data_IF_854128244891
#
_entry.id   IF_854128244891
#
_cell.length_a   1.000
_cell.length_b   1.000
_cell.length_c   1.000
_cell.angle_alpha   90.00
_cell.angle_beta   90.00
_cell.angle_gamma   90.00
#
_symmetry.space_group_name_H-M   'P 1'
#
loop_
_entity.id
_entity.type
_entity.pdbx_description
1 polymer ?
#
# COMPACT_ATOMS: atom_id res chain seq x y z
N UNK A 1 -8.98 -21.99 18.09
CA UNK A 1 -8.44 -20.77 17.80
C UNK A 1 -9.53 -20.65 16.02
N UNK A 2 -9.33 -21.23 14.91
CA UNK A 2 -9.63 -21.35 13.67
C UNK A 2 -11.40 -20.72 14.03
N UNK A 3 -12.21 -21.66 14.83
CA UNK A 3 -13.73 -21.32 14.49
C UNK A 3 -13.87 -19.96 15.36
N UNK A 4 -13.18 -19.78 16.31
CA UNK A 4 -13.37 -18.10 17.09
C UNK A 4 -12.71 -17.16 15.63
N UNK A 5 -12.09 -17.49 14.92
CA UNK A 5 -11.38 -16.39 14.02
C UNK A 5 -12.36 -15.97 13.23
N UNK A 6 -13.37 -17.47 12.96
CA UNK A 6 -14.47 -17.53 11.68
C UNK A 6 -15.58 -16.55 12.75
N UNK A 7 -16.02 -16.35 13.98
CA UNK A 7 -16.90 -16.50 14.46
C UNK A 7 -16.47 -14.73 15.02
N UNK A 8 -15.72 -14.60 14.90
CA UNK A 8 -15.03 -12.93 14.87
C UNK A 8 -15.64 -11.76 13.76
N UNK A 9 -15.39 -12.61 12.85
CA UNK A 9 -15.53 -12.01 11.63
C UNK A 9 -17.28 -12.15 10.98
N UNK A 10 -17.82 -12.72 11.46
CA UNK A 10 -19.17 -13.17 11.07
C UNK A 10 -20.13 -13.05 12.00
N UNK A 11 -19.52 -12.48 13.19
CA UNK A 11 -20.56 -11.96 14.38
C UNK A 11 -21.67 -12.73 14.68
N UNK A 12 -22.03 -13.55 13.75
CA UNK A 12 -22.93 -15.00 13.73
C UNK A 12 -22.60 -15.93 14.04
N UNK A 13 -23.27 -16.86 15.05
CA UNK A 13 -23.06 -18.13 14.93
C UNK A 13 -23.56 -19.05 14.43
N UNK A 14 -24.50 -18.81 13.54
CA UNK A 14 -25.23 -19.88 12.77
C UNK A 14 -24.46 -19.40 11.37
N UNK A 15 -23.97 -18.13 10.81
CA UNK A 15 -23.08 -17.97 9.81
C UNK A 15 -22.00 -18.26 9.62
N UNK A 16 -21.14 -18.31 10.85
CA UNK A 16 -20.09 -18.80 11.10
C UNK A 16 -19.81 -20.34 11.16
N UNK A 17 -21.01 -21.01 11.87
CA UNK A 17 -21.08 -22.73 11.66
C UNK A 17 -21.25 -23.37 10.24
N UNK A 18 -22.37 -22.22 9.37
CA UNK A 18 -22.27 -22.95 7.84
C UNK A 18 -21.05 -22.16 6.91
N UNK A 19 -20.56 -21.41 7.13
CA UNK A 19 -19.35 -21.08 6.70
C UNK A 19 -18.03 -22.53 6.93
N UNK A 20 -17.56 -22.66 8.68
CA UNK A 20 -16.79 -23.51 8.70
C UNK A 20 -17.42 -25.50 8.62
N UNK A 21 -19.17 -24.96 7.78
CA UNK A 21 -19.45 -26.32 7.51
C UNK A 21 -19.67 -27.50 8.72
N UNK A 22 -20.12 -27.13 9.93
CA UNK A 22 -20.06 -27.72 11.10
C UNK A 22 -21.80 -27.30 11.92
N UNK A 23 -22.14 -28.08 12.68
CA UNK A 23 -23.37 -27.64 13.74
C UNK A 23 -23.24 -26.36 14.37
N UNK A 24 -23.71 -25.45 14.50
CA UNK A 24 -24.10 -24.98 15.00
C UNK A 24 -23.56 -24.73 16.57
N UNK A 25 -24.63 -25.49 17.46
CA UNK A 25 -24.13 -26.82 18.87
C UNK A 25 -22.57 -26.72 18.78
N UNK A 26 -22.03 -27.65 17.98
CA UNK A 26 -20.42 -28.02 18.05
C UNK A 26 -19.68 -26.51 18.02
N UNK A 27 -19.99 -25.50 17.47
CA UNK A 27 -19.45 -24.46 17.15
C UNK A 27 -19.49 -23.66 18.55
N UNK A 28 -20.61 -23.93 19.17
CA UNK A 28 -20.65 -22.82 20.38
C UNK A 28 -20.16 -23.43 21.24
N UNK A 29 -20.09 -25.06 21.41
CA UNK A 29 -19.32 -25.78 22.20
C UNK A 29 -17.25 -25.63 21.95
N UNK A 30 -17.42 -25.39 21.17
CA UNK A 30 -15.64 -25.01 20.51
C UNK A 30 -15.06 -23.72 21.28
N UNK A 31 -16.05 -22.72 21.13
CA UNK A 31 -15.81 -21.46 21.38
C UNK A 31 -15.71 -21.60 22.86
N UNK A 32 -16.63 -22.38 23.86
CA UNK A 32 -17.02 -22.07 25.30
C UNK A 32 -15.48 -23.04 25.89
N UNK A 33 -14.86 -23.94 24.88
CA UNK A 33 -13.92 -24.51 25.72
C UNK A 33 -12.33 -23.76 25.18
N UNK A 34 -12.35 -23.03 24.44
CA UNK A 34 -11.29 -22.12 24.29
C UNK A 34 -11.74 -20.72 25.36
N UNK A 35 -12.79 -20.46 25.57
CA UNK A 35 -12.66 -19.21 26.99
C UNK A 35 -12.04 -19.61 27.78
N UNK A 36 -13.14 -21.33 28.12
CA UNK A 36 -12.34 -22.03 29.64
C UNK A 36 -10.48 -22.22 29.87
N UNK A 37 -9.99 -22.46 28.55
CA UNK A 37 -8.75 -23.08 27.87
C UNK A 37 -7.57 -21.51 28.14
N UNK A 38 -8.16 -20.70 27.70
CA UNK A 38 -7.82 -18.80 27.77
C UNK A 38 -8.41 -18.07 29.83
N UNK A 39 -9.24 -18.93 29.91
CA UNK A 39 -10.04 -18.35 31.39
C UNK A 39 -10.20 -17.13 31.35
N UNK A 40 -10.82 -16.40 29.91
CA UNK A 40 -11.62 -15.42 30.01
C UNK A 40 -12.55 -15.45 28.70
N UNK A 41 -13.62 -14.65 29.19
CA UNK A 41 -14.85 -14.30 28.36
C UNK A 41 -14.42 -13.79 26.62
N UNK A 42 -14.80 -14.34 25.31
CA UNK A 42 -14.32 -13.80 24.12
C UNK A 42 -15.56 -12.93 23.56
N UNK A 43 -16.17 -13.67 23.60
CA UNK A 43 -17.65 -13.16 23.20
C UNK A 43 -19.09 -12.99 24.35
N UNK A 44 -19.71 -12.10 23.91
CA UNK A 44 -20.87 -11.54 24.63
C UNK A 44 -22.02 -11.54 23.33
N UNK A 45 -22.87 -12.65 24.07
CA UNK A 45 -24.38 -12.86 23.60
C UNK A 45 -25.29 -11.43 23.14
N UNK A 46 -25.94 -11.33 21.61
CA UNK A 46 -26.90 -10.67 21.86
C UNK A 46 -27.97 -10.69 21.26
N UNK A 47 -29.20 -9.59 21.17
CA UNK A 47 -30.84 -10.77 20.17
C UNK A 47 -30.10 -10.81 18.97
N UNK A 48 -28.98 -9.88 18.69
CA UNK A 48 -29.32 -10.37 16.97
C UNK A 48 -28.04 -10.76 16.29
N UNK A 49 -27.00 -11.52 17.27
CA UNK A 49 -25.69 -12.38 17.46
C UNK A 49 -24.86 -12.27 18.51
N UNK A 50 -23.87 -11.93 18.22
CA UNK A 50 -22.58 -11.63 19.24
C UNK A 50 -21.52 -10.18 18.61
N UNK A 51 -21.51 -9.88 20.10
CA UNK A 51 -20.61 -9.09 19.96
C UNK A 51 -18.75 -9.46 20.44
N UNK A 52 -17.90 -9.11 19.95
CA UNK A 52 -16.66 -9.54 21.12
C UNK A 52 -16.04 -8.43 21.95
N UNK A 53 -15.86 -9.18 23.27
CA UNK A 53 -15.12 -8.62 24.16
C UNK A 53 -13.78 -7.52 23.61
N UNK A 54 -13.45 -6.59 24.66
CA UNK A 54 -12.18 -6.46 24.25
C UNK A 54 -10.89 -7.28 24.16
N UNK A 55 -10.96 -8.28 24.94
CA UNK A 55 -10.04 -9.50 24.82
C UNK A 55 -9.86 -10.03 23.68
N UNK A 56 -11.58 -10.25 23.64
CA UNK A 56 -11.83 -11.20 22.05
C UNK A 56 -11.14 -10.66 20.96
N UNK A 57 -11.68 -9.05 21.00
CA UNK A 57 -10.76 -8.33 19.81
C UNK A 57 -9.28 -8.80 19.54
N UNK A 58 -8.68 -8.49 20.75
CA UNK A 58 -7.41 -8.84 20.58
C UNK A 58 -7.06 -10.31 20.50
N UNK A 59 -7.70 -11.49 20.80
CA UNK A 59 -7.25 -13.08 20.77
C UNK A 59 -7.50 -13.32 18.59
N UNK A 60 -8.84 -12.19 18.67
CA UNK A 60 -9.13 -12.52 17.43
C UNK A 60 -8.40 -11.68 16.33
N UNK A 61 -7.40 -10.98 16.62
CA UNK A 61 -6.13 -10.29 15.97
C UNK A 61 -4.79 -11.51 15.56
N UNK A 62 -4.97 -12.01 17.21
CA UNK A 62 -3.53 -12.54 17.22
C UNK A 62 -4.25 -14.28 16.26
N UNK A 63 -5.16 -14.54 16.82
CA UNK A 63 -5.71 -16.41 15.67
C UNK A 63 -5.93 -15.71 14.69
N UNK A 64 -5.81 -14.53 13.68
CA UNK A 64 -6.01 -14.23 12.36
C UNK A 64 -4.47 -14.49 11.73
N UNK A 65 -3.78 -13.72 12.57
CA UNK A 65 -1.96 -13.94 12.42
C UNK A 65 -1.45 -15.19 12.75
N UNK A 66 -1.79 -15.83 13.84
CA UNK A 66 -1.36 -16.85 13.50
C UNK A 66 -1.98 -18.31 12.20
N UNK A 67 -3.07 -18.41 12.48
CA UNK A 67 -3.96 -18.91 11.39
C UNK A 67 -3.08 -18.48 9.73
N UNK A 68 -2.71 -17.13 9.84
CA UNK A 68 -2.02 -17.25 8.47
C UNK A 68 -0.71 -17.75 7.99
N UNK A 69 -0.35 -17.55 9.29
CA UNK A 69 1.06 -17.94 9.09
C UNK A 69 1.15 -19.78 9.46
N UNK A 70 0.01 -20.43 9.46
CA UNK A 70 0.00 -21.64 9.04
C UNK A 70 -0.27 -21.65 8.25
N UNK A 71 -1.32 -21.04 7.23
CA UNK A 71 -1.78 -20.88 6.32
C UNK A 71 -0.12 -20.68 4.76
N UNK A 72 0.41 -20.36 5.65
CA UNK A 72 2.00 -20.18 4.80
C UNK A 72 2.85 -21.07 5.08
N UNK A 73 2.86 -21.90 5.96
CA UNK A 73 3.78 -22.89 6.11
C UNK A 73 2.99 -24.35 5.09
N UNK A 74 2.11 -24.50 5.05
CA UNK A 74 0.88 -25.47 4.45
C UNK A 74 1.39 -24.70 2.65
N UNK A 75 1.09 -23.64 2.59
CA UNK A 75 1.77 -23.65 0.49
C UNK A 75 3.06 -24.03 0.43
N UNK A 76 4.28 -23.30 1.54
CA UNK A 76 5.25 -23.51 1.25
C UNK A 76 5.76 -25.13 1.81
N UNK A 77 5.20 -25.82 2.15
CA UNK A 77 5.34 -27.29 2.03
C UNK A 77 4.83 -28.19 0.74
N UNK A 78 3.36 -27.27 0.49
CA UNK A 78 2.93 -27.95 -1.32
C UNK A 78 3.55 -27.47 -2.38
N UNK A 79 4.11 -26.33 -1.52
CA UNK A 79 5.20 -25.78 -2.80
C UNK A 79 6.51 -26.93 -3.58
N UNK A 80 7.17 -27.15 -2.16
CA UNK A 80 7.98 -27.93 -2.14
C UNK A 80 7.62 -29.48 -3.03
N UNK A 81 6.24 -30.05 -1.80
CA UNK A 81 5.79 -32.00 -2.56
C UNK A 81 5.63 -31.30 -4.11
N UNK A 82 5.11 -30.60 -4.43
CA UNK A 82 5.32 -30.22 -5.99
C UNK A 82 6.07 -29.82 -6.83
N UNK A 83 7.07 -29.70 -6.38
CA UNK A 83 8.31 -29.56 -7.48
C UNK A 83 8.26 -28.01 -7.83
N UNK A 84 7.35 -26.58 -7.00
CA UNK A 84 6.78 -25.52 -7.57
C UNK A 84 7.88 -24.63 -6.96
N UNK A 85 8.90 -23.53 -7.36
CA UNK A 85 9.56 -22.99 -6.51
C UNK A 85 9.12 -22.01 -6.11
N UNK A 86 7.99 -21.80 -5.25
CA UNK A 86 7.94 -20.49 -4.17
C UNK A 86 6.56 -20.03 -4.45
N UNK A 87 6.21 -18.70 -3.91
CA UNK A 87 5.16 -17.85 -4.41
C UNK A 87 5.50 -16.90 -3.71
N UNK A 88 4.84 -15.77 -4.20
CA UNK A 88 5.55 -14.44 -4.14
C UNK A 88 4.02 -13.45 -4.09
N UNK A 89 3.80 -12.71 -2.97
CA UNK A 89 2.90 -11.82 -2.44
C UNK A 89 3.08 -10.45 -2.75
N UNK A 90 3.05 -9.85 -3.98
CA UNK A 90 3.38 -8.04 -3.86
C UNK A 90 2.57 -7.20 -4.17
N UNK A 91 2.51 -6.64 -2.94
CA UNK A 91 1.59 -5.10 -3.18
C UNK A 91 2.22 -3.81 -4.09
N UNK A 92 1.75 -3.28 -4.95
CA UNK A 92 1.97 -1.64 -5.47
C UNK A 92 1.13 -0.72 -4.14
N UNK A 93 2.07 0.33 -3.89
CA UNK A 93 1.08 1.80 -3.68
C UNK A 93 0.74 2.48 -5.21
N UNK A 94 -0.64 2.78 -4.97
CA UNK A 94 -1.60 3.05 -6.30
C UNK A 94 -0.43 4.14 -7.43
N UNK A 95 0.53 5.29 -6.64
CA UNK A 95 1.16 5.31 -7.28
C UNK A 95 2.40 5.35 -7.81
N UNK A 96 2.30 3.63 -7.87
CA UNK A 96 3.70 2.99 -8.23
C UNK A 96 3.33 2.35 -9.31
N UNK A 97 2.18 2.65 -9.88
CA UNK A 97 2.02 1.72 -11.08
C UNK A 97 2.56 2.80 -12.53
N UNK A 98 2.52 1.92 -13.24
CA UNK A 98 3.10 2.44 -14.93
C UNK A 98 4.82 2.82 -14.57
N UNK A 99 5.48 1.93 -14.23
CA UNK A 99 7.17 2.41 -13.83
C UNK A 99 7.89 1.54 -13.84
N UNK A 100 9.02 1.93 -12.69
CA UNK A 100 9.67 1.16 -12.77
C UNK A 100 9.25 -0.13 -11.84
N UNK A 101 7.93 -0.13 -11.08
CA UNK A 101 7.95 -1.27 -10.53
C UNK A 101 7.16 -2.68 -11.59
N UNK A 102 6.43 -1.74 -12.46
CA UNK A 102 5.72 -2.85 -13.34
C UNK A 102 7.16 -3.18 -14.17
N UNK A 103 7.90 -2.50 -14.87
CA UNK A 103 8.87 -3.04 -15.43
C UNK A 103 10.03 -4.13 -14.57
N UNK A 104 10.10 -3.95 -13.24
CA UNK A 104 10.67 -5.06 -12.11
C UNK A 104 9.81 -6.21 -12.50
N UNK A 105 8.56 -5.76 -12.19
CA UNK A 105 7.92 -7.63 -12.07
C UNK A 105 7.70 -8.31 -13.35
N UNK A 106 7.83 -7.47 -14.77
CA UNK A 106 7.80 -7.95 -15.84
C UNK A 106 8.88 -8.92 -16.09
N UNK A 107 9.98 -8.56 -15.90
CA UNK A 107 11.31 -8.82 -16.21
C UNK A 107 11.59 -10.28 -14.39
N UNK A 108 10.80 -9.90 -13.13
CA UNK A 108 10.88 -10.78 -12.54
C UNK A 108 10.13 -12.32 -13.15
N UNK A 109 8.77 -12.54 -13.64
CA UNK A 109 8.28 -12.94 -13.93
C UNK A 109 8.46 -14.08 -15.22
N UNK A 110 9.19 -12.94 -16.13
CA UNK A 110 10.05 -13.44 -16.70
C UNK A 110 11.20 -14.64 -16.84
N UNK A 111 11.59 -14.09 -15.42
CA UNK A 111 13.16 -15.02 -15.59
C UNK A 111 12.76 -16.04 -14.59
N UNK A 112 11.88 -15.92 -13.45
CA UNK A 112 11.41 -16.39 -12.59
C UNK A 112 9.75 -17.33 -12.69
N UNK A 113 9.76 -17.83 -14.26
CA UNK A 113 8.49 -18.73 -14.46
C UNK A 113 7.73 -19.23 -13.95
N UNK A 114 8.05 -20.23 -12.61
CA UNK A 114 8.18 -21.28 -11.95
C UNK A 114 7.78 -20.71 -10.30
N UNK A 115 7.59 -19.20 -10.40
CA UNK A 115 7.18 -18.67 -8.92
C UNK A 115 5.97 -17.70 -9.14
N UNK A 116 4.77 -18.41 -8.77
CA UNK A 116 3.38 -17.99 -8.43
C UNK A 116 3.69 -16.38 -7.75
N UNK A 117 3.11 -15.83 -8.82
CA UNK A 117 2.87 -14.59 -8.34
C UNK A 117 1.69 -13.65 -8.07
N UNK A 118 1.90 -13.52 -7.30
CA UNK A 118 0.18 -12.78 -6.55
C UNK A 118 0.15 -11.24 -6.37
N UNK A 119 -0.59 -10.51 -7.16
CA UNK A 119 -0.10 -8.91 -6.78
C UNK A 119 -1.38 -8.52 -6.74
N UNK A 120 -1.73 -7.48 -5.53
CA UNK A 120 -2.42 -6.68 -5.57
C UNK A 120 -2.23 -4.90 -5.07
N UNK A 121 -2.66 -3.87 -5.24
CA UNK A 121 -3.13 -2.69 -5.19
C UNK A 121 -3.49 -2.05 -3.91
N UNK A 122 -2.75 -1.28 -3.29
CA UNK A 122 -3.51 -0.56 -1.56
C UNK A 122 -2.57 0.71 -1.38
N UNK A 123 -2.74 1.30 -0.75
CA UNK A 123 -1.59 2.25 0.07
C UNK A 123 -0.68 1.95 0.89
N UNK A 124 0.55 2.66 0.59
CA UNK A 124 1.42 2.82 1.37
C UNK A 124 0.96 2.06 2.77
N UNK A 125 0.12 3.03 3.68
CA UNK A 125 -0.08 2.06 5.00
C UNK A 125 -0.95 1.41 5.17
N UNK A 126 -1.73 0.85 4.25
CA UNK A 126 -2.33 -0.66 4.11
C UNK A 126 -1.15 -1.92 3.85
N UNK A 127 0.24 -1.36 2.87
CA UNK A 127 0.46 -2.15 2.04
C UNK A 127 1.74 -2.83 3.42
N UNK A 128 1.91 -1.43 4.26
CA UNK A 128 2.92 -1.72 5.52
C UNK A 128 2.11 -2.69 6.77
N UNK A 129 0.87 -2.67 6.95
CA UNK A 129 0.31 -3.43 7.34
C UNK A 129 0.18 -4.89 7.16
N UNK A 130 -0.42 -5.06 5.88
CA UNK A 130 0.00 -6.03 5.34
C UNK A 130 1.41 -7.08 5.49
N UNK A 131 2.25 -6.29 5.35
CA UNK A 131 3.82 -6.40 5.35
C UNK A 131 4.16 -7.58 6.75
N UNK A 132 3.47 -6.11 7.83
CA UNK A 132 3.75 -6.36 8.99
C UNK A 132 2.93 -7.87 9.78
N UNK A 133 1.29 -8.05 9.36
CA UNK A 133 0.90 -8.77 9.63
C UNK A 133 1.27 -10.18 8.60
N UNK A 134 2.36 -10.06 7.77
CA UNK A 134 2.93 -11.43 6.70
C UNK A 134 1.93 -12.08 5.82
N UNK A 135 1.16 -11.07 5.11
CA UNK A 135 0.21 -11.59 4.17
C UNK A 135 0.33 -11.03 2.91
N UNK A 136 1.61 -9.93 3.12
CA UNK A 136 2.69 -9.96 1.83
C UNK A 136 4.20 -10.16 2.30
N UNK A 137 4.78 -10.70 1.18
CA UNK A 137 6.07 -11.11 0.96
C UNK A 137 7.40 -9.73 0.56
N UNK A 138 6.48 -8.94 -0.16
CA UNK A 138 7.11 -7.23 -0.79
C UNK A 138 6.32 -6.54 -0.68
N UNK A 139 6.54 -5.29 -0.75
CA UNK A 139 5.26 -4.15 -1.23
C UNK A 139 6.18 -2.91 -2.04
N UNK A 140 5.67 -2.51 -3.19
CA UNK A 140 6.03 -1.05 -3.52
C UNK A 140 5.49 0.23 -2.75
N UNK A 141 6.03 0.65 -1.66
CA UNK A 141 5.69 1.93 -0.88
C UNK A 141 6.02 3.26 -1.51
N UNK A 142 5.98 4.24 -0.87
CA UNK A 142 6.36 6.03 -1.06
C UNK A 142 7.02 5.85 0.43
N UNK A 143 8.43 5.62 0.96
CA UNK A 143 9.10 6.35 2.05
C UNK A 143 8.99 7.94 1.96
N UNK A 144 9.32 8.35 3.36
CA UNK A 144 10.13 7.28 4.45
C UNK A 144 8.86 6.42 5.40
N UNK A 145 8.99 5.56 5.57
CA UNK A 145 8.95 4.60 6.65
C UNK A 145 8.72 4.48 7.99
N UNK A 146 8.19 4.93 9.26
CA UNK A 146 8.37 4.89 10.21
C UNK A 146 8.21 3.49 11.01
N UNK A 147 8.98 2.50 10.45
CA UNK A 147 8.32 1.14 10.64
C UNK A 147 9.65 0.01 10.89
N UNK A 148 10.15 -0.07 12.11
CA UNK A 148 11.91 -0.47 12.34
C UNK A 148 11.88 -1.99 11.50
N UNK A 149 10.68 -3.06 11.67
CA UNK A 149 10.51 -4.35 11.45
C UNK A 149 10.36 -4.65 9.95
N UNK A 150 10.69 -3.37 9.26
CA UNK A 150 10.09 -3.42 8.10
C UNK A 150 11.43 -2.98 7.21
N UNK A 151 12.04 -3.24 6.52
CA UNK A 151 13.69 -3.02 5.03
C UNK A 151 12.69 -2.42 3.99
N UNK A 152 13.27 -1.06 3.58
CA UNK A 152 12.95 -0.25 2.85
C UNK A 152 14.31 -0.13 2.03
N UNK A 153 14.14 -0.70 0.74
CA UNK A 153 15.36 -0.09 -0.42
C UNK A 153 14.47 0.86 -1.45
N UNK A 154 15.23 2.06 -1.44
CA UNK A 154 14.39 3.08 -2.14
C UNK A 154 15.39 2.57 -3.85
N UNK A 155 14.30 2.63 -4.53
CA UNK A 155 14.65 2.12 -5.97
C UNK A 155 14.68 3.22 -7.36
N UNK A 156 13.56 4.27 -6.76
CA UNK A 156 13.49 5.07 -8.10
C UNK A 156 12.87 6.55 -7.06
N UNK A 157 13.76 7.17 -8.09
CA UNK A 157 13.14 8.94 -7.26
C UNK A 157 12.64 9.58 -8.67
N UNK A 158 11.39 10.29 -8.35
CA UNK A 158 10.35 10.89 -9.79
C UNK A 158 10.79 12.24 -9.57
N UNK A 159 10.43 13.06 -9.97
CA UNK A 159 10.49 14.49 -9.76
C UNK A 159 8.63 14.88 -9.66
N UNK A 160 8.46 15.58 -8.90
CA UNK A 160 7.12 16.10 -8.77
C UNK A 160 6.95 16.86 -9.47
N UNK A 161 5.85 16.82 -10.14
CA UNK A 161 4.95 17.92 -11.30
C UNK A 161 4.07 18.71 -10.03
N UNK A 162 3.23 19.96 -10.95
CA UNK A 162 2.55 20.24 -9.93
C UNK A 162 1.45 20.22 -11.26
N UNK A 163 -0.12 19.44 -11.17
CA UNK A 163 -1.16 19.87 -11.88
C UNK A 163 -1.76 21.18 -11.22
N UNK A 164 -2.17 22.37 -12.73
CA UNK A 164 -2.95 23.51 -12.09
C UNK A 164 -4.20 23.04 -13.34
N UNK A 165 -5.32 23.97 -13.21
CA UNK A 165 -6.10 24.19 -13.83
C UNK A 165 -5.88 24.65 -15.73
N UNK A 166 -6.06 24.69 -16.61
CA UNK A 166 -5.54 25.00 -17.60
C UNK A 166 -6.09 26.72 -17.81
N UNK A 167 -6.85 27.01 -17.16
CA UNK A 167 -7.26 28.63 -17.26
C UNK A 167 -6.19 29.10 -16.32
N UNK A 168 -5.67 28.70 -15.79
CA UNK A 168 -5.19 28.70 -13.79
C UNK A 168 -3.77 29.85 -14.81
N UNK A 169 -3.19 31.08 -13.88
CA UNK A 169 -2.34 32.01 -13.99
C UNK A 169 -1.31 31.08 -14.37
N UNK A 170 -0.87 30.13 -13.23
CA UNK A 170 0.27 29.36 -12.90
C UNK A 170 0.20 28.33 -14.40
N UNK A 171 -0.80 27.93 -15.01
CA UNK A 171 -0.23 27.20 -16.30
C UNK A 171 0.32 28.29 -17.31
N UNK A 172 0.47 29.65 -17.32
CA UNK A 172 0.86 30.13 -18.54
C UNK A 172 2.41 30.02 -18.30
N UNK A 173 2.93 30.01 -19.77
CA UNK A 173 4.27 30.12 -19.79
C UNK A 173 4.86 29.19 -19.55
N UNK A 174 6.23 28.63 -19.90
CA UNK A 174 7.36 27.55 -19.85
C UNK A 174 8.22 27.27 -19.38
N UNK A 175 8.66 28.18 -17.98
CA UNK A 175 9.87 28.26 -17.17
C UNK A 175 9.29 27.29 -15.97
N UNK A 176 9.88 27.12 -15.48
CA UNK A 176 9.93 26.20 -13.96
C UNK A 176 8.91 27.17 -12.87
N UNK A 177 8.32 26.91 -11.88
CA UNK A 177 7.38 27.94 -10.95
C UNK A 177 8.15 27.41 -9.92
N UNK A 178 8.61 29.37 -9.29
CA UNK A 178 9.11 28.96 -7.86
C UNK A 178 7.90 28.71 -6.70
N UNK A 179 8.30 28.27 -6.16
CA UNK A 179 7.39 27.58 -4.67
C UNK A 179 6.53 28.98 -3.85
N UNK A 180 7.10 29.98 -4.44
CA UNK A 180 6.24 31.34 -3.74
C UNK A 180 5.11 31.29 -4.48
N UNK A 181 5.19 30.91 -5.61
CA UNK A 181 3.99 31.29 -6.40
C UNK A 181 2.74 30.35 -6.43
N UNK A 182 3.20 29.03 -5.43
CA UNK A 182 2.09 28.08 -4.84
C UNK A 182 1.97 27.82 -3.60
N UNK A 183 2.40 29.27 -2.66
CA UNK A 183 2.23 29.36 -1.19
C UNK A 183 0.81 29.45 -0.57
N UNK A 184 0.07 30.24 -1.39
CA UNK A 184 -1.56 30.60 -0.87
C UNK A 184 -2.89 30.21 -1.81
N UNK A 185 -2.27 28.82 -2.94
CA UNK A 185 -3.26 28.55 -3.74
C UNK A 185 -3.88 27.65 -2.64
N UNK A 186 -5.31 27.06 -3.39
CA UNK A 186 -6.18 26.09 -2.50
C UNK A 186 -5.28 24.42 -3.01
N UNK A 187 -5.26 23.74 -2.22
CA UNK A 187 -4.20 22.57 -2.89
C UNK A 187 -5.33 21.35 -2.66
N UNK A 188 -5.62 20.16 -3.52
CA UNK A 188 -5.81 19.18 -3.85
C UNK A 188 -4.84 17.82 -3.58
N UNK A 189 -4.98 17.21 -2.22
CA UNK A 189 -4.02 16.27 -2.15
C UNK A 189 -4.88 14.82 -1.83
N UNK A 190 -3.63 13.88 -1.95
CA UNK A 190 -4.18 12.53 -0.91
C UNK A 190 -4.28 12.64 0.11
N UNK A 191 -5.16 11.67 1.22
CA UNK A 191 -5.84 11.46 2.39
C UNK A 191 -4.32 11.25 3.39
N UNK A 192 -3.60 12.28 3.71
CA UNK A 192 -2.38 12.06 5.09
C UNK A 192 -2.43 10.10 5.23
N UNK A 193 -3.28 9.72 5.73
CA UNK A 193 -3.43 8.67 6.39
C UNK A 193 -3.05 7.31 5.21
N UNK A 194 -3.10 7.66 3.92
CA UNK A 194 -2.86 6.98 3.11
C UNK A 194 -1.41 6.36 2.86
N UNK A 195 -0.30 7.45 3.92
CA UNK A 195 0.74 7.17 3.77
C UNK A 195 1.51 8.37 4.10
N UNK A 196 1.77 8.82 5.84
CA UNK A 196 2.31 9.64 6.34
C UNK A 196 3.70 10.29 6.12
N UNK A 197 4.06 9.28 6.04
CA UNK A 197 5.57 9.79 5.69
C UNK A 197 5.93 10.67 3.96
N UNK A 198 5.06 9.79 3.26
CA UNK A 198 5.26 10.84 1.87
C UNK A 198 4.32 11.92 1.93
N UNK A 199 3.48 11.48 2.45
CA UNK A 199 2.27 13.03 3.06
C UNK A 199 3.29 14.43 3.13
N UNK A 200 4.00 14.01 4.52
CA UNK A 200 5.17 14.92 4.81
C UNK A 200 5.97 15.38 4.42
N UNK A 201 6.72 14.47 3.76
CA UNK A 201 8.07 14.37 3.08
C UNK A 201 7.35 15.29 1.58
N UNK A 202 6.36 15.33 1.09
CA UNK A 202 5.81 16.26 -0.57
C UNK A 202 5.48 17.62 0.15
N UNK A 203 4.74 17.86 1.37
CA UNK A 203 4.43 18.80 1.80
C UNK A 203 5.35 19.62 2.40
N UNK A 204 6.19 19.33 3.44
CA UNK A 204 7.42 19.88 3.57
C UNK A 204 9.03 20.31 2.36
N UNK A 205 8.63 19.53 1.32
CA UNK A 205 9.27 19.96 0.19
C UNK A 205 8.52 21.24 -0.71
N UNK A 206 7.15 21.12 -0.87
CA UNK A 206 6.50 22.18 -1.10
C UNK A 206 6.18 23.42 -0.48
N UNK A 207 6.29 22.95 0.54
CA UNK A 207 5.54 24.74 1.32
C UNK A 207 6.28 24.04 3.05
N UNK A 208 7.67 24.42 2.73
CA UNK A 208 8.80 24.45 3.97
C UNK A 208 8.21 25.73 5.25
N UNK A 209 7.53 26.92 4.66
CA UNK A 209 7.20 27.52 5.54
C UNK A 209 6.18 27.79 6.40
N UNK A 210 4.88 26.78 6.21
CA UNK A 210 4.00 27.09 6.23
C UNK A 210 2.79 25.48 5.70
N UNK A 211 1.86 24.77 6.55
CA UNK A 211 1.13 23.85 5.92
C UNK A 211 0.43 24.25 4.87
N UNK A 212 0.29 23.45 3.41
CA UNK A 212 -0.66 23.72 2.33
C UNK A 212 -2.20 24.35 2.78
N UNK A 213 -2.94 25.29 2.35
CA UNK A 213 -4.12 25.12 2.29
C UNK A 213 -5.08 24.01 1.46
N UNK A 214 -5.28 22.44 2.08
CA UNK A 214 -5.50 22.00 1.69
C UNK A 214 -7.49 22.02 1.48
N UNK A 215 -7.68 21.99 0.54
CA UNK A 215 -9.44 22.57 0.36
C UNK A 215 -9.89 21.07 -0.24
N UNK A 216 -9.14 20.49 -0.53
CA UNK A 216 -10.19 18.31 -0.88
C UNK A 216 -9.32 17.67 -0.70
N UNK A 217 -9.34 16.70 -0.36
CA UNK A 217 -8.84 15.59 -0.21
C UNK A 217 -9.19 14.10 -1.28
N UNK A 218 -8.29 13.43 -1.95
CA UNK A 218 -8.91 12.52 -3.37
C UNK A 218 -8.26 11.20 -3.01
N UNK A 219 -9.08 10.12 -3.48
CA UNK A 219 -8.66 8.99 -2.84
C UNK A 219 -7.33 8.22 -3.79
N UNK A 220 -7.24 8.68 -4.96
CA UNK A 220 -5.96 8.53 -5.93
C UNK A 220 -5.84 9.32 -7.19
N UNK A 221 -4.80 9.37 -7.58
CA UNK A 221 -4.31 10.42 -8.65
C UNK A 221 -5.18 10.38 -10.08
N UNK A 222 -6.63 9.84 -10.12
CA UNK A 222 -7.34 9.89 -11.18
C UNK A 222 -7.81 10.97 -10.63
N UNK A 223 -8.93 11.01 -9.57
CA UNK A 223 -9.82 11.71 -9.16
C UNK A 223 -8.90 13.15 -8.61
N UNK A 224 -7.88 13.01 -8.08
CA UNK A 224 -6.78 14.03 -7.82
C UNK A 224 -7.03 15.19 -8.71
N UNK A 225 -6.43 14.70 -10.07
CA UNK A 225 -6.91 15.52 -11.73
C UNK A 225 -7.64 15.78 -12.02
N UNK A 226 -8.63 15.25 -11.83
CA UNK A 226 -10.28 15.64 -12.15
C UNK A 226 -10.32 16.70 -11.00
N UNK A 227 -10.25 16.43 -9.90
CA UNK A 227 -10.53 17.70 -9.18
C UNK A 227 -9.87 19.03 -9.49
N UNK A 228 -8.68 18.59 -9.80
CA UNK A 228 -7.52 19.99 -10.62
C UNK A 228 -8.50 20.33 -11.76
N UNK A 229 -8.75 20.04 -12.81
CA UNK A 229 -9.09 20.06 -13.76
C UNK A 229 -10.92 20.73 -13.52
N UNK A 230 -11.43 20.41 -12.39
CA UNK A 230 -12.70 21.37 -12.25
C UNK A 230 -12.52 22.57 -11.57
N UNK A 231 -10.95 22.78 -11.35
CA UNK A 231 -10.95 24.30 -10.58
C UNK A 231 -10.95 24.15 -8.98
N UNK A 232 -10.89 23.16 -8.40
CA UNK A 232 -10.74 23.28 -6.70
C UNK A 232 -9.43 23.49 -6.44
N UNK A 233 -8.45 23.43 -7.39
CA UNK A 233 -7.27 23.89 -6.74
C UNK A 233 -5.49 23.12 -7.34
N UNK A 234 -4.21 23.28 -6.78
CA UNK A 234 -3.45 22.76 -7.46
C UNK A 234 -2.87 21.01 -7.10
N UNK A 235 -2.41 20.53 -7.79
CA UNK A 235 -2.07 19.18 -6.58
C UNK A 235 -0.40 18.87 -7.02
N UNK A 236 0.30 18.86 -6.05
CA UNK A 236 1.72 17.44 -6.65
C UNK A 236 1.02 16.44 -7.47
N UNK A 237 1.81 15.57 -8.35
CA UNK A 237 1.99 14.65 -9.03
C UNK A 237 3.29 14.23 -9.60
N UNK A 238 3.15 12.39 -8.96
CA UNK A 238 4.80 11.69 -9.95
C UNK A 238 4.71 12.10 -11.23
N UNK A 239 5.61 12.62 -11.45
CA UNK A 239 5.90 12.54 -13.50
C UNK A 239 5.71 11.68 -14.29
N UNK A 240 5.67 10.07 -13.25
CA UNK A 240 5.60 9.06 -14.00
C UNK A 240 4.08 9.13 -14.07
N UNK A 241 3.15 9.15 -13.30
CA UNK A 241 1.73 9.00 -12.66
C UNK A 241 1.23 10.36 -13.66
N UNK A 242 1.47 11.31 -14.06
CA UNK A 242 1.14 12.52 -14.99
C UNK A 242 1.32 12.18 -16.47
N UNK A 243 2.57 11.09 -17.08
CA UNK A 243 2.87 10.52 -18.37
C UNK A 243 1.17 9.82 -18.57
N UNK A 244 0.72 8.89 -17.07
CA UNK A 244 -0.39 7.78 -17.41
C UNK A 244 -1.34 8.35 -17.55
N UNK A 245 -2.29 9.77 -16.60
CA UNK A 245 -2.93 10.39 -16.51
C UNK A 245 -3.17 11.60 -17.48
N UNK A 246 -3.98 11.49 -18.71
CA UNK A 246 -3.91 13.06 -19.28
C UNK A 246 -5.34 13.58 -19.62
N UNK A 247 -5.78 14.09 -18.16
CA UNK A 247 -6.40 14.73 -18.09
C UNK A 247 -7.06 16.02 -18.82
N UNK A 248 -8.36 16.34 -20.03
CA UNK A 248 -8.02 17.47 -20.37
C UNK A 248 -9.14 18.64 -18.98
N UNK A 249 -8.12 19.69 -19.42
CA UNK A 249 -8.36 20.64 -18.38
C UNK A 249 -7.16 20.76 -17.41
N UNK A 250 -6.28 19.67 -17.34
CA UNK A 250 -5.06 20.06 -16.66
C UNK A 250 -3.76 20.65 -17.42
N UNK A 251 -3.51 21.54 -16.89
CA UNK A 251 -1.56 21.58 -17.42
C UNK A 251 -0.76 21.02 -16.29
N UNK A 252 0.66 21.03 -16.64
CA UNK A 252 1.40 19.90 -15.81
C UNK A 252 2.45 21.32 -15.84
N UNK A 253 3.14 21.53 -14.62
CA UNK A 253 4.35 22.09 -14.63
C UNK A 253 5.30 21.98 -13.83
N UNK A 254 6.60 22.38 -13.95
CA UNK A 254 7.67 21.92 -13.23
C UNK A 254 8.26 22.82 -12.71
N UNK A 255 8.68 22.72 -11.04
CA UNK A 255 8.93 23.52 -10.19
C UNK A 255 10.37 23.89 -10.46
N UNK A 256 10.80 24.77 -9.82
CA UNK A 256 12.00 25.03 -9.43
C UNK A 256 13.32 24.64 -8.92
N UNK A 257 14.43 24.42 -9.28
CA UNK A 257 15.51 23.30 -8.38
C UNK A 257 15.63 24.28 -6.92
N UNK A 258 15.80 22.91 -6.04
CA UNK A 258 16.28 21.57 -6.29
C UNK A 258 14.77 21.40 -6.40
N UNK A 259 14.82 20.59 -7.65
CA UNK A 259 13.21 20.13 -7.86
C UNK A 259 12.68 19.03 -6.57
N UNK A 260 11.42 19.39 -6.35
CA UNK A 260 10.72 17.90 -5.39
C UNK A 260 11.19 16.73 -5.69
N UNK A 261 11.22 15.81 -4.99
CA UNK A 261 10.73 14.87 -5.68
C UNK A 261 10.58 13.51 -4.66
N UNK A 262 9.29 12.74 -5.45
CA UNK A 262 8.91 11.68 -4.28
C UNK A 262 9.72 10.37 -4.78
N UNK A 263 10.09 9.28 -3.56
CA UNK A 263 10.74 7.87 -4.00
C UNK A 263 9.73 7.30 -4.29
N UNK A 264 10.24 5.67 -4.68
CA UNK A 264 9.46 4.61 -4.70
C UNK A 264 10.64 3.77 -4.25
N UNK A 265 9.88 2.96 -2.79
CA UNK A 265 10.83 1.92 -2.35
C UNK A 265 10.41 0.27 -2.46
N UNK A 266 11.26 -0.51 -2.57
CA UNK A 266 10.48 -1.85 -2.25
C UNK A 266 10.87 -2.46 -0.82
N UNK A 267 9.53 -2.70 -0.32
CA UNK A 267 9.55 -2.67 1.32
C UNK A 267 9.15 -4.57 1.56
N UNK A 268 10.31 -5.14 2.53
CA UNK A 268 10.09 -6.48 3.15
C UNK A 268 10.53 -6.39 4.43
N UNK A 269 9.99 -7.69 4.90
CA UNK A 269 10.11 -8.00 6.51
C UNK A 269 11.30 -8.45 6.65
N UNK A 270 12.37 -8.23 6.92
CA UNK A 270 13.77 -9.14 7.05
C UNK A 270 14.20 -10.73 7.29
N UNK A 271 13.06 -10.45 8.72
CA UNK A 271 12.50 -11.94 9.12
C UNK A 271 12.07 -12.97 8.46
N UNK A 272 11.36 -12.59 7.16
CA UNK A 272 10.40 -13.73 6.57
C UNK A 272 10.76 -13.84 5.42
N UNK A 273 12.13 -12.92 4.67
CA UNK A 273 12.30 -12.69 3.30
C UNK A 273 12.20 -14.32 3.08
N UNK A 274 11.70 -14.62 1.93
CA UNK A 274 11.21 -15.69 1.14
C UNK A 274 12.80 -15.75 -0.07
N UNK A 275 13.50 -17.30 -0.45
CA UNK A 275 14.08 -16.47 -1.24
C UNK A 275 13.48 -16.28 -2.80
N UNK A 276 12.05 -16.19 -3.24
CA UNK A 276 11.21 -15.29 -4.08
C UNK A 276 11.36 -13.82 -3.51
N UNK A 277 11.41 -12.99 -2.46
CA UNK A 277 11.98 -12.18 -2.12
C UNK A 277 13.17 -11.63 -2.48
N UNK A 278 14.17 -12.58 -1.97
CA UNK A 278 15.64 -12.16 -2.58
C UNK A 278 16.09 -12.27 -3.66
N UNK A 279 15.51 -12.73 -4.54
CA UNK A 279 15.34 -12.73 -5.56
C UNK A 279 15.11 -11.39 -6.52
N UNK A 280 14.05 -10.90 -6.07
CA UNK A 280 13.12 -9.23 -6.35
C UNK A 280 14.23 -8.55 -6.07
N UNK A 281 14.66 -8.67 -4.53
CA UNK A 281 15.87 -7.62 -4.10
C UNK A 281 16.80 -7.06 -5.00
N UNK A 282 17.45 -8.63 -5.30
CA UNK A 282 18.77 -8.45 -6.40
C UNK A 282 18.66 -8.11 -7.42
N UNK A 283 17.15 -8.10 -7.88
CA UNK A 283 17.09 -7.40 -9.27
C UNK A 283 16.60 -6.14 -9.15
N UNK A 284 16.33 -6.17 -8.25
CA UNK A 284 15.83 -4.02 -8.17
C UNK A 284 16.73 -3.03 -8.02
N UNK A 285 16.78 -2.39 -8.94
CA UNK A 285 17.62 -1.48 -9.32
C UNK A 285 18.26 -0.71 -7.88
N UNK A 286 19.26 -0.03 -8.07
CA UNK A 286 20.34 0.58 -6.68
C UNK A 286 19.80 1.82 -7.34
N UNK A 287 19.54 2.93 -6.52
CA UNK A 287 19.97 4.51 -6.34
C UNK A 287 21.50 4.21 -6.63
N UNK A 288 21.64 4.98 -7.37
CA UNK A 288 23.51 5.12 -7.85
C UNK A 288 23.80 4.42 -9.28
N UNK A 289 23.09 3.53 -9.60
CA UNK A 289 23.49 3.05 -11.06
C UNK A 289 22.31 3.88 -12.07
N UNK A 290 23.22 5.08 -12.74
CA UNK A 290 22.80 5.84 -13.66
C UNK A 290 22.03 5.15 -14.54
N UNK A 291 20.63 5.09 -14.89
CA UNK A 291 19.88 3.85 -15.69
C UNK A 291 20.21 5.38 -16.80
N UNK A 292 21.12 4.65 -17.79
CA UNK A 292 21.28 5.17 -19.28
C UNK A 292 19.97 5.09 -19.59
N UNK A 293 19.63 6.17 -20.22
CA UNK A 293 17.84 5.92 -21.17
C UNK A 293 18.23 5.64 -22.53
N UNK A 294 17.32 4.66 -22.77
CA UNK A 294 17.67 3.90 -23.69
C UNK A 294 17.79 5.26 -24.83
N UNK A 295 18.35 5.04 -26.14
CA UNK A 295 18.37 5.66 -27.18
C UNK A 295 17.46 5.70 -28.05
N UNK A 296 16.58 7.15 -28.45
CA UNK A 296 15.88 7.14 -29.32
C UNK A 296 15.51 6.39 -30.66
N UNK A 297 14.82 5.83 -30.96
CA UNK A 297 13.92 5.56 -32.06
C UNK A 297 12.81 6.18 -32.77
#
# INVERSE_FOLDING_TARGET
MRYFAVLAEELNFTRAARRLRVAQPALSQQIKALERQLGVQLVERTSRGCTLTPIGGAVAEEARQLLHRVAEADRRIAAVARGQQGSLRVAYTRSARGGVSDTLMGEFRSRYPRVDVALQTGWTALNVDELLAGRLDAAFVRPPLDVPELACRVIAEEELLLAVPSGHPLARGRGRLDRGAIRDEPVVLWPRDNGPGMHASITGQLWPDRPPRIVREEPDDEQLLLAVAAGHGIAPIPEGRARVFRIPGVSLRRLARPAPTVSLGLAHSPRTASPAVQLLLAMAPRLGATAASPPGS
#
